data_IF_172232176738
#
_entry.id   IF_172232176738
#
_cell.length_a   1.000
_cell.length_b   1.000
_cell.length_c   1.000
_cell.angle_alpha   90.00
_cell.angle_beta   90.00
_cell.angle_gamma   90.00
#
_symmetry.space_group_name_H-M   'P 1'
#
loop_
_entity.id
_entity.type
_entity.pdbx_description
1 polymer ?
#
# COMPACT_ATOMS: atom_id res chain seq x y z
N UNK A 1 -27.71 32.29 -19.40
CA UNK A 1 -26.28 31.24 -19.63
C UNK A 1 -26.11 30.88 -18.48
N UNK A 2 -26.33 30.37 -17.73
CA UNK A 2 -25.71 29.76 -16.30
C UNK A 2 -24.72 28.75 -16.28
N UNK A 3 -24.22 29.00 -15.39
CA UNK A 3 -22.75 28.90 -14.99
C UNK A 3 -23.49 27.25 -13.96
N UNK A 4 -23.07 26.54 -14.39
CA UNK A 4 -23.09 25.29 -14.29
C UNK A 4 -21.39 24.61 -13.45
N UNK A 5 -21.65 25.52 -12.50
CA UNK A 5 -20.18 24.91 -11.77
C UNK A 5 -20.27 23.71 -11.06
N UNK A 6 -19.95 22.53 -11.99
CA UNK A 6 -19.76 21.15 -11.71
C UNK A 6 -19.23 21.27 -10.15
N UNK A 7 -20.27 20.71 -9.27
CA UNK A 7 -19.82 20.87 -8.26
C UNK A 7 -19.36 19.32 -8.02
N UNK A 8 -17.59 19.01 -8.25
CA UNK A 8 -16.70 18.19 -8.05
C UNK A 8 -17.15 17.23 -6.36
N UNK A 9 -17.52 16.80 -6.37
CA UNK A 9 -17.77 15.68 -5.27
C UNK A 9 -16.36 15.63 -4.54
N UNK A 10 -16.60 16.19 -3.41
CA UNK A 10 -14.87 16.35 -2.41
C UNK A 10 -15.07 14.62 -2.55
N UNK A 11 -13.26 14.22 -2.48
CA UNK A 11 -12.86 13.11 -2.23
C UNK A 11 -13.29 12.57 -1.22
N UNK A 12 -14.08 11.63 -0.88
CA UNK A 12 -14.46 10.73 0.43
C UNK A 12 -13.01 10.71 0.96
N UNK A 13 -11.77 10.09 0.45
CA UNK A 13 -10.67 9.73 1.30
C UNK A 13 -9.79 11.02 1.29
N UNK A 14 -10.00 12.12 2.31
CA UNK A 14 -9.38 13.55 2.64
C UNK A 14 -9.11 13.27 4.06
N UNK A 15 -8.47 14.13 4.64
CA UNK A 15 -7.81 14.36 6.17
C UNK A 15 -8.46 14.04 6.95
N UNK A 16 -9.80 13.95 6.64
CA UNK A 16 -11.28 13.55 7.97
C UNK A 16 -11.98 11.81 7.33
N UNK A 17 -11.37 11.44 6.67
CA UNK A 17 -11.98 10.30 6.38
C UNK A 17 -12.05 9.78 7.43
N UNK A 18 -12.81 8.85 8.33
CA UNK A 18 -12.65 7.84 9.44
C UNK A 18 -13.82 6.84 8.88
N UNK A 19 -13.71 5.60 8.98
CA UNK A 19 -14.35 4.74 9.11
C UNK A 19 -14.60 3.53 10.31
N UNK A 20 -15.52 3.07 10.78
CA UNK A 20 -15.52 2.23 11.42
C UNK A 20 -16.14 0.84 10.85
N UNK A 21 -15.23 -0.56 11.03
CA UNK A 21 -15.61 -1.73 10.32
C UNK A 21 -15.72 -2.65 11.36
N UNK A 22 -16.42 -3.81 10.98
CA UNK A 22 -16.26 -5.20 12.08
C UNK A 22 -15.43 -6.18 10.85
N UNK A 23 -14.43 -7.05 11.38
CA UNK A 23 -13.64 -7.82 10.87
C UNK A 23 -14.37 -8.96 10.69
N UNK A 24 -13.82 -10.53 10.33
CA UNK A 24 -15.00 -11.70 10.36
C UNK A 24 -14.75 -12.18 11.48
N UNK A 25 -14.21 -12.12 12.33
CA UNK A 25 -13.83 -12.35 13.58
C UNK A 25 -14.75 -11.64 14.72
N UNK A 26 -15.29 -10.49 14.19
CA UNK A 26 -16.01 -9.89 14.87
C UNK A 26 -15.67 -8.67 15.87
N UNK A 27 -14.15 -8.49 15.37
CA UNK A 27 -13.27 -7.48 16.05
C UNK A 27 -13.66 -6.16 15.29
N UNK A 28 -13.66 -5.08 16.25
CA UNK A 28 -13.71 -3.72 15.46
C UNK A 28 -12.50 -2.91 15.15
N UNK A 29 -12.49 -2.63 13.55
CA UNK A 29 -11.45 -1.59 13.19
C UNK A 29 -11.34 -0.68 13.14
N UNK A 30 -10.65 0.72 13.16
CA UNK A 30 -10.61 1.89 12.46
C UNK A 30 -9.98 1.96 11.56
N UNK A 31 -10.54 2.56 10.51
CA UNK A 31 -9.63 2.70 9.13
C UNK A 31 -9.90 4.80 9.19
N UNK A 32 -8.53 4.70 9.02
CA UNK A 32 -8.72 6.66 8.72
C UNK A 32 -6.86 6.89 7.82
N UNK A 33 -6.72 7.87 7.27
CA UNK A 33 -5.83 8.24 6.51
C UNK A 33 -4.49 8.62 7.25
N UNK A 34 -3.28 7.78 6.91
CA UNK A 34 -1.92 7.98 7.60
C UNK A 34 -1.38 9.60 8.03
N UNK A 35 -0.99 9.86 8.84
CA UNK A 35 -0.68 11.50 9.10
C UNK A 35 0.53 11.15 9.91
N UNK A 36 1.33 12.84 9.19
CA UNK A 36 2.83 12.25 9.90
C UNK A 36 3.37 12.44 11.06
N UNK A 37 2.68 12.53 12.03
CA UNK A 37 2.88 12.17 13.62
C UNK A 37 2.39 10.37 13.43
N UNK A 38 2.36 9.49 12.85
CA UNK A 38 2.14 8.50 13.00
C UNK A 38 3.23 7.37 12.81
N UNK A 39 4.37 8.26 13.10
CA UNK A 39 5.74 7.06 13.11
C UNK A 39 5.80 6.28 13.46
N UNK A 40 5.02 6.51 15.07
CA UNK A 40 5.43 5.74 16.41
C UNK A 40 4.10 4.51 15.73
N UNK A 41 3.38 4.79 15.40
CA UNK A 41 2.63 3.73 15.07
C UNK A 41 2.89 2.84 14.08
N UNK A 42 3.96 3.41 12.93
CA UNK A 42 4.78 2.63 12.16
C UNK A 42 5.41 1.91 12.43
N UNK A 43 6.45 2.12 13.66
CA UNK A 43 7.01 1.79 14.52
C UNK A 43 6.97 0.57 15.01
N UNK A 44 5.61 0.67 15.75
CA UNK A 44 4.94 -0.55 16.41
C UNK A 44 4.52 -1.39 15.36
N UNK A 45 3.68 -0.95 14.47
CA UNK A 45 2.99 -2.16 13.16
C UNK A 45 4.43 -2.68 12.28
N UNK A 46 5.25 -2.19 12.26
CA UNK A 46 6.83 -2.50 11.37
C UNK A 46 7.25 -4.12 12.89
N UNK A 47 7.39 -3.76 14.25
CA UNK A 47 7.49 -4.69 15.41
C UNK A 47 6.73 -5.79 15.12
N UNK A 48 5.20 -5.71 14.68
CA UNK A 48 4.36 -6.73 15.17
C UNK A 48 4.58 -7.09 13.66
N UNK A 49 5.58 -7.54 12.77
CA UNK A 49 5.61 -8.12 11.75
C UNK A 49 6.89 -9.14 11.98
N UNK A 50 6.39 -10.05 11.63
CA UNK A 50 7.34 -11.70 11.11
C UNK A 50 8.49 -11.14 10.73
N UNK A 51 9.74 -11.87 10.52
CA UNK A 51 10.67 -11.49 9.52
C UNK A 51 10.22 -12.13 8.53
N UNK A 52 10.08 -13.30 7.53
CA UNK A 52 9.16 -13.20 6.22
C UNK A 52 8.08 -12.06 6.16
N UNK A 53 7.37 -12.03 7.16
CA UNK A 53 6.51 -10.74 6.88
C UNK A 53 6.94 -9.61 6.21
N UNK A 54 8.02 -9.07 6.77
CA UNK A 54 9.25 -8.30 6.54
C UNK A 54 9.30 -8.22 5.28
N UNK A 55 10.41 -9.72 4.95
CA UNK A 55 10.54 -9.53 3.64
C UNK A 55 9.93 -9.46 2.43
N UNK A 56 8.63 -10.50 2.86
CA UNK A 56 7.65 -10.14 1.69
C UNK A 56 6.91 -8.81 1.51
N UNK A 57 7.38 -7.70 2.69
CA UNK A 57 6.52 -6.41 1.93
C UNK A 57 7.89 -5.55 1.82
N UNK A 58 9.13 -6.07 1.98
CA UNK A 58 9.91 -4.64 1.55
C UNK A 58 11.01 -5.51 0.66
N UNK A 59 11.19 -6.85 0.40
CA UNK A 59 11.70 -7.78 -0.35
C UNK A 59 13.13 -7.16 -0.19
N UNK A 60 13.28 -7.01 0.96
CA UNK A 60 14.86 -7.15 1.59
C UNK A 60 14.51 -7.81 2.84
N UNK A 61 15.56 -8.09 4.06
CA UNK A 61 15.86 -8.37 4.86
C UNK A 61 16.14 -6.92 6.06
N UNK A 62 14.82 -6.48 6.47
CA UNK A 62 14.45 -5.40 7.26
C UNK A 62 14.61 -5.17 8.48
N UNK A 63 15.77 -5.02 9.51
CA UNK A 63 15.48 -5.28 10.81
C UNK A 63 14.63 -3.77 11.41
N UNK A 64 14.95 -2.53 11.17
CA UNK A 64 14.06 -1.34 11.41
C UNK A 64 13.62 -0.53 10.17
N UNK A 65 12.85 0.47 10.07
CA UNK A 65 12.55 1.55 9.78
C UNK A 65 13.25 2.85 10.12
N UNK A 66 14.28 3.80 8.81
CA UNK A 66 14.99 4.48 8.82
C UNK A 66 14.41 5.80 9.04
N UNK A 67 14.48 6.71 9.42
CA UNK A 67 13.77 8.37 9.91
C UNK A 67 13.23 8.26 8.52
N UNK A 68 14.08 8.04 7.37
CA UNK A 68 13.81 8.66 5.77
C UNK A 68 12.56 8.25 5.79
N UNK A 69 12.48 6.42 5.68
CA UNK A 69 11.86 6.07 4.98
C UNK A 69 9.80 5.93 6.10
N UNK A 70 10.74 6.28 7.26
CA UNK A 70 9.18 6.59 8.01
C UNK A 70 8.64 8.31 7.49
N UNK A 71 9.66 8.97 7.24
CA UNK A 71 9.06 10.53 6.35
C UNK A 71 8.38 9.84 4.82
N UNK A 72 8.95 9.11 4.36
CA UNK A 72 8.28 8.93 2.83
C UNK A 72 7.08 8.06 3.55
N UNK A 73 6.66 7.20 4.39
CA UNK A 73 5.38 6.23 5.07
C UNK A 73 4.74 7.44 5.47
N UNK A 74 5.01 8.29 6.17
CA UNK A 74 4.15 8.99 6.91
C UNK A 74 3.91 10.91 6.08
N UNK A 75 4.75 11.19 5.55
CA UNK A 75 4.30 12.66 5.23
C UNK A 75 4.05 12.63 3.37
N UNK A 76 2.94 12.51 3.45
CA UNK A 76 1.84 11.85 2.23
C UNK A 76 1.27 13.20 1.54
N UNK A 77 1.23 13.12 0.36
CA UNK A 77 0.67 14.36 -0.26
C UNK A 77 -0.74 14.37 -0.44
N UNK A 78 -1.46 12.85 0.15
CA UNK A 78 -2.86 12.48 -0.17
C UNK A 78 -3.55 12.51 -1.24
N UNK A 79 -2.87 12.98 -2.69
CA UNK A 79 -3.27 12.98 -4.13
C UNK A 79 -2.64 11.62 -4.37
N UNK A 80 -1.57 12.15 -4.88
CA UNK A 80 -0.71 10.81 -5.62
C UNK A 80 -0.28 9.61 -4.56
N UNK A 81 0.09 9.50 -3.53
CA UNK A 81 0.39 8.95 -2.46
C UNK A 81 -0.41 8.91 -0.84
N UNK A 82 -1.22 7.90 -0.92
CA UNK A 82 -2.03 8.09 0.14
C UNK A 82 -1.83 6.97 0.82
N UNK A 83 -1.96 6.67 2.26
CA UNK A 83 -2.13 5.79 2.79
C UNK A 83 -3.27 5.54 4.03
N UNK A 84 -4.26 4.32 4.13
CA UNK A 84 -4.87 3.94 5.04
C UNK A 84 -4.81 3.11 6.08
N UNK A 85 -4.57 3.65 7.33
CA UNK A 85 -4.25 2.92 8.58
C UNK A 85 -5.40 2.46 9.27
N UNK A 86 -4.98 0.73 9.54
CA UNK A 86 -6.11 0.24 10.15
C UNK A 86 -5.49 0.26 11.40
N UNK A 87 -6.52 0.76 12.97
CA UNK A 87 -6.16 0.70 13.90
C UNK A 87 -7.27 0.01 14.79
N UNK A 88 -6.54 -0.24 16.06
CA UNK A 88 -8.12 -0.59 17.37
C UNK A 88 -7.61 0.49 18.10
N UNK A 89 -8.60 0.57 19.09
CA UNK A 89 -8.49 1.17 20.34
C UNK A 89 -8.12 0.67 21.71
N UNK A 90 -7.60 0.28 22.65
CA UNK A 90 -7.34 0.15 23.75
C UNK A 90 -8.30 0.47 24.95
N UNK A 91 -8.38 0.42 26.11
CA UNK A 91 -9.09 0.65 27.06
C UNK A 91 -9.04 1.77 27.66
N UNK A 92 -7.47 2.59 27.00
CA UNK A 92 -7.11 4.01 27.51
C UNK A 92 -7.60 5.04 26.13
N UNK A 93 -8.18 4.42 25.38
CA UNK A 93 -8.52 4.97 24.03
C UNK A 93 -7.21 5.70 23.15
N UNK A 94 -5.79 4.49 23.60
CA UNK A 94 -4.61 4.66 22.61
C UNK A 94 -4.82 3.76 21.59
N UNK A 95 -4.49 4.07 20.23
CA UNK A 95 -4.25 3.66 19.41
C UNK A 95 -3.57 2.71 18.82
N UNK A 96 -3.67 1.75 18.59
CA UNK A 96 -2.82 0.59 17.90
C UNK A 96 -2.54 0.00 16.65
N UNK A 97 -1.37 0.09 15.83
CA UNK A 97 -1.53 -0.34 14.37
C UNK A 97 -1.94 -2.18 14.59
N UNK A 98 -2.71 -1.95 13.56
CA UNK A 98 -3.17 -3.43 12.99
C UNK A 98 -2.66 -3.78 11.33
N UNK A 99 -2.79 -2.69 10.74
CA UNK A 99 -2.10 -3.14 9.30
C UNK A 99 -2.30 -1.35 8.52
N UNK A 100 -1.79 -1.69 7.24
CA UNK A 100 -1.91 -0.21 6.55
C UNK A 100 -2.35 -0.78 5.28
N UNK A 101 -3.14 -0.05 3.93
CA UNK A 101 -3.12 0.10 2.80
C UNK A 101 -2.30 1.40 2.60
N UNK A 102 -1.19 1.29 1.31
CA UNK A 102 -1.16 2.25 0.39
C UNK A 102 -1.62 2.23 -1.26
N UNK A 103 -1.03 3.80 -1.27
CA UNK A 103 -1.42 3.59 -2.80
C UNK A 103 -0.58 4.57 -3.39
N UNK A 104 -0.12 4.02 -4.35
CA UNK A 104 0.95 5.41 -5.10
C UNK A 104 0.54 5.75 -6.42
N UNK A 105 0.25 6.70 -6.51
CA UNK A 105 -0.33 7.01 -8.25
C UNK A 105 1.04 7.25 -9.24
N UNK A 106 1.21 6.52 -10.47
CA UNK A 106 2.38 6.29 -11.43
C UNK A 106 2.28 6.80 -12.05
N UNK A 107 3.20 7.54 -13.03
CA UNK A 107 2.94 8.31 -14.35
C UNK A 107 2.40 9.77 -14.58
N UNK A 108 2.59 10.39 -15.85
CA UNK A 108 1.88 11.57 -15.67
C UNK A 108 0.86 11.62 -16.23
N UNK A 109 -0.30 10.11 -16.44
CA UNK A 109 -1.17 10.39 -16.66
C UNK A 109 -2.23 10.10 -15.30
N UNK A 110 -1.65 9.76 -14.80
CA UNK A 110 -2.51 9.18 -12.62
C UNK A 110 -3.25 7.97 -13.09
N UNK A 111 -3.69 7.23 -14.25
CA UNK A 111 -4.53 6.21 -14.49
C UNK A 111 -4.03 5.20 -13.85
N UNK A 112 -2.88 4.80 -13.27
CA UNK A 112 -2.03 3.46 -13.09
C UNK A 112 -2.20 3.95 -11.43
N UNK A 113 -2.03 3.30 -10.90
CA UNK A 113 -1.53 3.25 -9.15
C UNK A 113 -1.23 1.91 -8.59
N UNK A 114 0.33 1.55 -8.31
CA UNK A 114 0.26 1.23 -7.02
C UNK A 114 -0.22 0.48 -5.92
N UNK A 115 -1.04 -0.15 -5.47
CA UNK A 115 -1.20 -1.10 -4.29
C UNK A 115 -0.40 -1.52 -3.79
N UNK A 116 -0.14 -1.23 -2.36
CA UNK A 116 0.43 -2.18 -1.01
C UNK A 116 -0.68 -2.45 0.26
N UNK A 117 -0.68 -3.39 0.92
CA UNK A 117 -1.28 -3.89 1.79
C UNK A 117 -0.01 -4.72 2.58
N UNK A 118 -0.38 -4.02 3.89
CA UNK A 118 0.86 -4.75 5.07
C UNK A 118 -0.38 -5.05 6.29
N UNK A 119 -0.38 -6.38 7.35
CA UNK A 119 -1.11 -6.34 7.97
C UNK A 119 -0.07 -7.12 9.06
N UNK A 120 -0.38 -6.67 10.55
CA UNK A 120 0.27 -7.97 11.50
C UNK A 120 0.10 -8.91 11.31
N UNK A 121 0.92 -10.04 11.61
CA UNK A 121 0.92 -10.80 11.78
C UNK A 121 -0.31 -11.39 12.53
N UNK A 122 -0.31 -10.68 14.22
CA UNK A 122 -1.24 -10.99 14.91
C UNK A 122 -2.98 -11.09 14.00
N UNK A 123 -3.18 -9.82 13.21
CA UNK A 123 -4.31 -9.36 12.62
C UNK A 123 -4.18 -10.09 11.45
N UNK A 124 -3.57 -11.00 10.82
CA UNK A 124 -3.91 -11.48 9.56
C UNK A 124 -5.03 -12.85 9.28
N UNK A 125 -5.77 -13.30 8.70
CA UNK A 125 -6.47 -14.53 8.23
C UNK A 125 -8.11 -13.75 8.71
N UNK A 126 -8.09 -12.09 9.42
CA UNK A 126 -9.55 -11.71 10.03
C UNK A 126 -10.34 -10.80 8.61
N UNK A 127 -9.51 -10.79 7.53
CA UNK A 127 -10.42 -10.41 6.20
C UNK A 127 -9.62 -8.56 6.14
N UNK A 128 -9.10 -7.92 7.03
CA UNK A 128 -8.55 -7.07 7.48
C UNK A 128 -7.72 -6.50 6.09
N UNK A 129 -6.68 -7.67 5.69
CA UNK A 129 -6.44 -7.38 3.74
C UNK A 129 -7.29 -7.05 2.91
N UNK A 130 -8.46 -7.91 2.86
CA UNK A 130 -9.50 -7.88 1.73
C UNK A 130 -10.12 -6.38 2.12
N UNK A 131 -10.46 -5.60 3.39
CA UNK A 131 -10.80 -4.75 3.59
C UNK A 131 -10.27 -3.33 3.35
N UNK A 132 -8.92 -3.34 3.47
CA UNK A 132 -7.71 -2.10 3.01
C UNK A 132 -7.61 -2.38 0.96
N UNK A 133 -7.42 -3.53 0.86
CA UNK A 133 -7.53 -3.86 -0.80
C UNK A 133 -8.86 -2.78 -1.42
N UNK A 134 -10.31 -3.34 -0.73
CA UNK A 134 -11.45 -2.00 -1.27
C UNK A 134 -11.43 -0.97 -0.85
N UNK A 135 -10.93 -0.24 -0.09
CA UNK A 135 -11.01 1.02 0.36
C UNK A 135 -9.69 1.59 -0.41
N UNK A 136 -8.79 0.66 -0.63
CA UNK A 136 -7.37 1.57 -1.45
C UNK A 136 -8.47 1.86 -2.75
N UNK A 137 -9.10 0.66 -3.83
CA UNK A 137 -9.68 0.92 -4.79
C UNK A 137 -10.47 1.77 -5.00
N UNK A 138 -11.41 2.33 -3.69
CA UNK A 138 -12.51 3.18 -3.75
C UNK A 138 -11.68 4.09 -3.93
N UNK A 139 -10.47 4.53 -2.97
CA UNK A 139 -9.29 6.10 -3.45
C UNK A 139 -9.05 6.02 -4.62
N UNK A 140 -8.45 5.18 -4.93
CA UNK A 140 -7.71 4.84 -6.34
C UNK A 140 -9.08 5.33 -7.36
N UNK A 141 -10.43 5.15 -7.33
CA UNK A 141 -11.37 5.33 -8.47
C UNK A 141 -11.58 7.16 -8.38
N UNK A 142 -11.41 7.44 -6.87
CA UNK A 142 -11.95 8.87 -6.64
C UNK A 142 -10.80 10.02 -7.48
N UNK A 143 -9.51 9.40 -7.61
CA UNK A 143 -8.34 9.86 -7.94
C UNK A 143 -8.17 9.94 -9.58
N UNK A 144 -8.95 8.97 -9.79
CA UNK A 144 -9.11 8.88 -11.50
C UNK A 144 -8.33 7.35 -12.45
N UNK A 145 -7.93 6.98 -10.86
CA UNK A 145 -6.82 5.49 -11.63
C UNK A 145 -7.78 4.46 -11.78
N UNK A 146 -7.36 3.87 -13.05
CA UNK A 146 -7.83 2.62 -13.89
C UNK A 146 -7.70 1.38 -13.78
N UNK A 147 -6.50 1.42 -13.55
CA UNK A 147 -5.46 0.18 -13.04
C UNK A 147 -4.56 -0.06 -11.56
N UNK A 148 -4.75 -1.37 -11.44
CA UNK A 148 -3.61 -1.32 -10.59
C UNK A 148 -2.62 -2.47 -11.39
N UNK A 149 -1.46 -2.17 -10.75
CA UNK A 149 -0.22 -2.23 -11.10
C UNK A 149 1.07 -2.89 -9.81
N UNK A 150 1.38 -4.32 -9.36
CA UNK A 150 2.33 -3.89 -8.59
C UNK A 150 3.31 -5.49 -8.60
N UNK A 151 4.29 -5.18 -8.02
CA UNK A 151 4.86 -6.67 -7.87
C UNK A 151 4.94 -7.35 -6.41
N UNK A 152 4.55 -8.71 -6.32
CA UNK A 152 4.97 -9.70 -5.49
C UNK A 152 5.78 -10.57 -5.07
N UNK A 153 6.45 -10.96 -4.33
CA UNK A 153 7.09 -12.81 -4.41
C UNK A 153 6.31 -13.49 -4.55
N UNK A 154 6.50 -14.54 -5.77
CA UNK A 154 5.93 -15.69 -5.90
C UNK A 154 5.30 -16.76 -5.55
N UNK A 155 5.99 -16.28 -3.73
CA UNK A 155 5.98 -17.36 -3.02
C UNK A 155 4.93 -16.77 -1.70
N UNK A 156 4.85 -15.17 -1.91
CA UNK A 156 3.75 -14.50 -0.91
C UNK A 156 2.13 -15.16 -1.89
N UNK A 157 1.80 -16.32 -1.41
CA UNK A 157 0.49 -16.93 -1.81
C UNK A 157 -0.76 -15.86 -1.01
N UNK A 158 -0.42 -15.31 0.11
CA UNK A 158 -1.34 -14.90 0.33
C UNK A 158 -1.99 -13.25 0.02
N UNK A 159 -0.65 -12.57 -0.21
CA UNK A 159 -0.80 -11.62 -1.56
C UNK A 159 -1.54 -11.40 -2.57
N UNK A 160 -1.35 -12.91 -3.45
CA UNK A 160 -1.88 -13.50 -4.34
C UNK A 160 -3.18 -13.46 -4.71
N UNK A 161 -3.51 -14.67 -3.58
CA UNK A 161 -4.79 -14.96 -3.44
C UNK A 161 -5.78 -13.26 -3.28
N UNK A 162 -5.50 -12.52 -2.03
CA UNK A 162 -6.39 -11.38 -1.69
C UNK A 162 -5.98 -10.30 -3.24
N UNK A 163 -5.40 -9.77 -4.56
CA UNK A 163 -4.85 -9.63 -5.13
C UNK A 163 -6.68 -10.36 -6.34
N UNK A 164 -6.53 -11.54 -6.43
CA UNK A 164 -7.22 -12.09 -7.09
C UNK A 164 -8.70 -12.30 -6.59
N UNK A 165 -8.97 -11.96 -5.72
CA UNK A 165 -10.27 -11.59 -4.80
C UNK A 165 -10.99 -10.50 -5.20
N UNK A 166 -10.03 -9.56 -5.14
CA UNK A 166 -10.30 -8.50 -5.58
C UNK A 166 -10.50 -7.90 -7.22
N UNK A 167 -10.03 -9.23 -8.48
CA UNK A 167 -10.20 -8.89 -9.26
C UNK A 167 -9.90 -10.49 -9.86
N UNK A 168 -10.67 -10.86 -10.78
CA UNK A 168 -11.32 -12.26 -11.20
C UNK A 168 -10.30 -12.12 -12.42
N UNK A 169 -10.33 -11.07 -12.90
CA UNK A 169 -9.59 -10.99 -14.15
C UNK A 169 -7.85 -10.35 -14.40
N UNK A 170 -7.69 -11.32 -13.38
CA UNK A 170 -6.12 -10.41 -12.85
C UNK A 170 -4.91 -11.10 -13.46
N UNK A 171 -4.39 -10.30 -14.00
CA UNK A 171 -2.92 -10.47 -15.03
C UNK A 171 -2.20 -10.71 -14.52
N UNK A 172 -1.38 -11.97 -14.07
CA UNK A 172 -0.08 -12.24 -13.16
C UNK A 172 1.26 -13.24 -14.18
N UNK A 173 2.11 -11.89 -14.56
CA UNK A 173 3.28 -12.39 -15.23
C UNK A 173 4.61 -13.03 -13.92
N UNK A 174 5.11 -14.14 -13.85
CA UNK A 174 6.09 -14.26 -13.48
C UNK A 174 7.15 -14.55 -13.60
N UNK A 175 8.37 -13.67 -13.46
CA UNK A 175 9.84 -13.62 -13.66
C UNK A 175 10.68 -13.40 -12.62
N UNK A 176 12.05 -14.22 -12.41
CA UNK A 176 13.01 -14.29 -11.44
C UNK A 176 12.56 -13.76 -9.68
N UNK A 177 11.23 -15.12 -9.41
CA UNK A 177 10.56 -14.82 -8.30
C UNK A 177 10.10 -14.26 -7.83
N UNK A 178 9.48 -12.81 -8.85
CA UNK A 178 8.56 -12.26 -8.40
C UNK A 178 7.28 -11.89 -9.19
N UNK A 179 6.20 -11.56 -9.40
CA UNK A 179 4.71 -11.84 -9.90
C UNK A 179 4.54 -10.30 -10.11
N UNK A 180 4.34 -10.06 -11.21
CA UNK A 180 3.91 -8.81 -12.04
C UNK A 180 2.44 -9.24 -11.83
N UNK A 181 1.49 -8.63 -11.14
CA UNK A 181 0.01 -8.60 -10.92
C UNK A 181 -0.65 -7.42 -11.51
N UNK A 182 -1.15 -7.20 -13.03
CA UNK A 182 -2.30 -5.99 -13.07
C UNK A 182 -3.55 -6.20 -12.90
N UNK A 183 -4.66 -5.63 -13.18
CA UNK A 183 -6.02 -5.33 -12.68
C UNK A 183 -6.80 -3.86 -13.32
N UNK A 184 -7.83 -4.23 -13.86
CA UNK A 184 -8.57 -2.96 -14.19
C UNK A 184 -9.25 -2.71 -12.68
N UNK A 185 -9.45 -1.51 -12.62
CA UNK A 185 -9.83 -1.53 -11.26
C UNK A 185 -11.79 -1.08 -12.10
N UNK A 186 -12.52 -1.76 -11.29
CA UNK A 186 -14.42 -2.31 -11.97
C UNK A 186 -14.77 -0.75 -12.36
N UNK A 187 -15.22 -0.51 -13.71
CA UNK A 187 -15.41 0.69 -14.08
C UNK A 187 -17.23 1.04 -13.20
N UNK A 188 -17.33 2.10 -12.97
CA UNK A 188 -18.22 3.36 -13.30
C UNK A 188 -18.59 3.64 -14.71
N UNK A 189 -18.94 2.71 -15.82
CA UNK A 189 -19.20 3.47 -16.94
C UNK A 189 -18.00 4.27 -17.65
N UNK A 190 -16.75 3.66 -18.57
CA UNK A 190 -16.78 4.40 -19.63
C UNK A 190 -15.75 3.27 -20.23
N UNK A 191 -15.67 3.14 -21.43
CA UNK A 191 -14.63 2.27 -22.61
C UNK A 191 -13.21 3.37 -22.30
N UNK A 192 -11.95 2.44 -22.13
CA UNK A 192 -10.76 3.52 -22.15
C UNK A 192 -9.68 2.79 -22.94
N UNK A 193 -8.77 3.39 -23.60
CA UNK A 193 -7.64 3.26 -24.85
C UNK A 193 -6.70 2.58 -23.64
N UNK A 194 -5.87 1.86 -24.52
CA UNK A 194 -4.87 0.56 -23.79
C UNK A 194 -3.47 1.90 -23.42
N UNK A 195 -3.63 1.89 -22.37
CA UNK A 195 -2.10 2.59 -21.64
C UNK A 195 -0.85 1.78 -21.71
N UNK A 196 0.39 2.56 -21.89
CA UNK A 196 1.37 1.08 -21.75
C UNK A 196 1.77 0.71 -20.47
N UNK A 197 2.29 -0.26 -20.18
CA UNK A 197 2.35 -1.10 -18.97
C UNK A 197 3.79 -0.37 -18.18
N UNK A 198 3.51 0.29 -16.90
CA UNK A 198 4.60 0.69 -16.57
C UNK A 198 5.54 0.33 -16.00
N UNK A 199 7.02 0.98 -16.79
CA UNK A 199 8.28 0.29 -16.18
C UNK A 199 8.10 0.03 -14.15
N UNK A 200 8.53 -0.63 -14.23
CA UNK A 200 8.98 -1.34 -12.80
C UNK A 200 7.90 -0.20 -11.60
N UNK A 201 7.45 -1.06 -10.57
CA UNK A 201 7.20 -0.29 -9.57
C UNK A 201 8.10 0.78 -8.91
N UNK A 202 7.09 1.43 -8.38
CA UNK A 202 7.80 2.75 -8.08
C UNK A 202 8.24 2.40 -6.70
N UNK A 203 7.63 2.11 -5.74
CA UNK A 203 7.81 1.81 -4.29
C UNK A 203 8.70 0.32 -4.09
N UNK A 204 8.66 -0.65 -4.99
CA UNK A 204 9.99 -1.55 -5.42
C UNK A 204 10.99 -0.81 -5.52
N UNK A 205 11.09 -0.04 -6.90
CA UNK A 205 12.41 0.52 -7.38
C UNK A 205 13.10 1.52 -5.63
N UNK A 206 11.60 2.37 -4.52
CA UNK A 206 12.44 3.00 -4.25
C UNK A 206 13.24 1.56 -2.82
N UNK A 207 12.63 1.16 -2.63
CA UNK A 207 12.88 0.01 -1.44
C UNK A 207 14.39 -0.85 -2.20
N UNK A 208 14.71 -1.68 -3.57
CA UNK A 208 15.74 -1.64 -4.07
C UNK A 208 16.79 -1.09 -4.07
N UNK A 209 16.73 0.37 -4.47
CA UNK A 209 17.45 1.33 -4.58
C UNK A 209 17.90 1.59 -3.01
N UNK A 210 17.33 1.31 -1.81
CA UNK A 210 17.53 1.38 -0.42
C UNK A 210 18.88 0.52 -0.24
N UNK A 211 18.13 -0.95 -0.60
CA UNK A 211 19.03 -2.33 -0.23
C UNK A 211 20.17 -2.40 -1.57
N UNK A 212 20.18 -1.89 -2.35
CA UNK A 212 21.14 -1.87 -3.42
C UNK A 212 22.39 -0.54 -2.85
N UNK A 213 22.11 0.30 -2.12
CA UNK A 213 22.85 1.42 -1.77
C UNK A 213 23.37 0.76 -0.64
N UNK A 214 23.28 0.14 0.55
CA UNK A 214 23.17 -0.10 1.46
C UNK A 214 24.04 -1.37 1.29
N UNK A 215 23.83 -2.28 0.12
CA UNK A 215 25.06 -3.46 -0.13
C UNK A 215 26.25 -2.95 -1.03
N UNK A 216 26.47 -1.39 -1.08
CA UNK A 216 27.22 -0.87 -1.56
C UNK A 216 28.51 -0.32 -0.91
N UNK A 217 27.57 -0.35 0.25
CA UNK A 217 28.11 0.41 1.25
C UNK A 217 28.92 -0.39 2.46
N UNK A 218 28.37 -1.43 2.62
CA UNK A 218 29.04 -2.95 2.90
C UNK A 218 30.01 -3.36 2.02
N UNK A 219 30.18 -3.34 0.82
CA UNK A 219 31.23 -4.00 -0.28
C UNK A 219 32.50 -2.68 -0.44
N UNK A 220 31.91 -1.17 0.31
CA UNK A 220 33.09 -0.42 0.42
C UNK A 220 33.60 -0.52 1.99
N UNK A 221 33.01 -0.77 2.60
CA UNK A 221 33.58 -0.92 3.95
C UNK A 221 34.52 -2.17 4.15
N UNK A 222 34.22 -3.24 3.59
CA UNK A 222 34.80 -4.39 3.76
C UNK A 222 36.47 -4.40 2.70
N UNK A 223 36.57 -3.57 1.70
CA UNK A 223 37.23 -3.39 1.24
C UNK A 223 38.27 -2.29 1.79
N UNK A 224 38.10 -1.55 2.66
CA UNK A 224 38.80 -0.56 3.30
C UNK A 224 39.10 -1.36 5.26
N UNK A 225 38.67 -2.76 5.12
CA UNK A 225 39.35 -3.47 6.34
C UNK A 225 40.19 -4.44 5.66
N UNK A 226 40.71 -4.94 4.61
CA UNK A 226 41.54 -5.15 4.22
C UNK A 226 42.56 -4.98 3.47
#
# INVERSE_FOLDING_TARGET
MGDEAEHAIAPHFDADYRESAILRDGSRVELRLVRPTDKGLLVEGFAGLSPQSRYQRFLTAKPRLTTRELAYLTELDGARHLAIGALTRDERGREHPLGVGRLVIEGDTGAIAEPAVTVIDAAQGRGLGSLLLQRLIAAARERGVRRFACDVLASNRAALALLREAAPDVDVTIAGGVARVEFLLPDVGAEHPHAEPPRRSGVYRYFVAIAEGALELVRRLDRLRG
#
